data_IF_652610839201
#
_entry.id   IF_652610839201
#
_cell.length_a   1.000
_cell.length_b   1.000
_cell.length_c   1.000
_cell.angle_alpha   90.00
_cell.angle_beta   90.00
_cell.angle_gamma   90.00
#
_symmetry.space_group_name_H-M   'P 1'
#
loop_
_entity.id
_entity.type
_entity.pdbx_description
1 polymer ?
#
# COMPACT_ATOMS: atom_id res chain seq x y z
N UNK A 1 17.45 2.50 -22.51
CA UNK A 1 17.92 3.01 -21.19
C UNK A 1 17.58 3.26 -20.39
N UNK A 2 18.32 1.92 -18.81
CA UNK A 2 17.70 2.13 -17.27
C UNK A 2 17.49 3.43 -16.99
N UNK A 3 15.94 3.78 -16.64
CA UNK A 3 15.86 5.25 -15.75
C UNK A 3 16.42 5.01 -14.81
N UNK A 4 18.05 5.43 -14.79
CA UNK A 4 18.26 5.88 -13.10
C UNK A 4 17.96 6.59 -12.56
N UNK A 5 16.65 6.63 -11.51
CA UNK A 5 16.40 7.01 -10.77
C UNK A 5 17.71 7.30 -9.77
N UNK A 6 18.56 8.06 -9.63
CA UNK A 6 19.69 8.50 -8.62
C UNK A 6 18.94 9.21 -7.39
N UNK A 7 18.34 8.53 -6.59
CA UNK A 7 18.70 8.59 -5.52
C UNK A 7 20.44 9.39 -5.26
N UNK A 8 19.98 10.52 -4.52
CA UNK A 8 21.34 11.75 -4.48
C UNK A 8 22.75 10.71 -3.97
N UNK A 9 23.44 11.17 -4.23
CA UNK A 9 24.83 10.05 -3.40
C UNK A 9 24.74 9.97 -2.29
N UNK A 10 24.19 10.98 -1.31
CA UNK A 10 23.93 11.05 0.28
C UNK A 10 23.02 9.75 0.63
N UNK A 11 22.01 9.85 0.17
CA UNK A 11 20.99 8.92 0.47
C UNK A 11 21.22 7.71 0.07
N UNK A 12 22.02 7.41 -1.49
CA UNK A 12 23.18 6.12 -1.50
C UNK A 12 23.90 5.26 -0.78
N UNK A 13 24.72 6.50 -0.10
CA UNK A 13 26.06 6.23 0.85
C UNK A 13 24.59 5.89 1.81
N UNK A 14 24.13 6.49 2.27
CA UNK A 14 23.44 5.72 3.52
C UNK A 14 22.13 4.64 3.66
N UNK A 15 22.03 4.67 2.63
CA UNK A 15 21.46 3.21 2.11
C UNK A 15 22.55 1.91 2.19
N UNK A 16 23.71 2.04 1.75
CA UNK A 16 24.87 1.23 1.78
C UNK A 16 25.48 0.91 3.01
N UNK A 17 25.74 1.91 4.10
CA UNK A 17 26.02 2.07 5.23
C UNK A 17 25.35 1.49 6.19
N UNK A 18 23.83 1.47 5.81
CA UNK A 18 22.83 0.99 6.57
C UNK A 18 22.31 1.82 7.65
N UNK A 19 22.46 3.08 7.46
CA UNK A 19 21.36 3.91 8.36
C UNK A 19 19.97 4.09 7.77
N UNK A 20 19.50 4.22 6.98
CA UNK A 20 18.13 4.05 6.40
C UNK A 20 18.56 2.82 5.14
N UNK A 21 17.09 2.26 4.46
CA UNK A 21 16.99 1.41 3.64
C UNK A 21 15.92 2.09 2.91
N UNK A 22 16.11 1.90 1.54
CA UNK A 22 15.06 2.21 0.03
C UNK A 22 14.89 0.71 -0.65
N UNK A 23 13.24 0.87 -0.32
CA UNK A 23 13.01 -0.22 -0.36
C UNK A 23 12.80 -0.21 -2.06
N UNK A 24 13.11 -1.74 -3.24
CA UNK A 24 13.38 -1.05 -4.41
C UNK A 24 14.57 -0.43 -4.86
N UNK A 25 15.54 -0.41 -4.42
CA UNK A 25 16.64 0.65 -4.84
C UNK A 25 17.13 0.18 -6.32
N UNK A 26 16.93 0.49 -7.03
CA UNK A 26 17.66 0.46 -8.56
C UNK A 26 16.19 -0.11 -9.14
N UNK A 27 15.11 -0.37 -9.14
CA UNK A 27 14.31 -0.60 -9.99
C UNK A 27 13.39 0.28 -9.72
N UNK A 28 12.94 0.08 -11.34
CA UNK A 28 11.74 0.91 -11.99
C UNK A 28 10.30 1.73 -11.51
N UNK A 29 10.03 2.50 -11.89
CA UNK A 29 8.15 3.00 -10.78
C UNK A 29 8.15 3.32 -9.46
N UNK A 30 7.07 3.29 -9.45
CA UNK A 30 6.78 3.26 -7.81
C UNK A 30 6.59 1.63 -7.42
N UNK A 31 6.67 2.06 -6.18
CA UNK A 31 6.65 1.11 -5.20
C UNK A 31 5.32 0.22 -5.22
N UNK A 32 4.11 0.44 -4.80
CA UNK A 32 2.97 0.17 -4.89
C UNK A 32 1.59 1.18 -5.33
N UNK A 33 1.07 0.45 -5.67
CA UNK A 33 -0.87 1.82 -6.14
C UNK A 33 -1.69 0.76 -6.08
N UNK A 34 -2.76 0.98 -5.55
CA UNK A 34 -4.08 1.04 -5.50
C UNK A 34 -5.24 1.51 -6.46
N UNK A 35 -5.83 0.57 -7.70
CA UNK A 35 -5.74 1.40 -8.52
C UNK A 35 -7.96 1.26 -8.25
N UNK A 36 -8.73 2.16 -8.69
CA UNK A 36 -10.15 1.69 -8.83
C UNK A 36 -10.61 1.25 -10.05
N UNK A 37 -10.99 -0.12 -9.98
CA UNK A 37 -11.48 -0.78 -11.08
C UNK A 37 -12.39 -0.42 -11.81
N UNK A 38 -13.22 0.41 -11.43
CA UNK A 38 -14.39 1.07 -12.50
C UNK A 38 -13.52 2.45 -13.04
N UNK A 39 -12.61 2.80 -12.63
CA UNK A 39 -11.62 3.38 -13.34
C UNK A 39 -10.93 3.23 -14.50
N UNK A 40 -10.45 1.55 -14.60
CA UNK A 40 -9.78 1.16 -15.41
C UNK A 40 -10.56 0.46 -16.86
N UNK A 41 -12.50 0.20 -16.10
CA UNK A 41 -13.07 -0.31 -16.81
C UNK A 41 -14.14 0.85 -17.75
N UNK A 42 -13.75 0.86 -19.29
CA UNK A 42 -14.84 2.03 -20.11
C UNK A 42 -15.84 1.26 -19.38
N UNK A 43 -16.71 3.05 -18.99
CA UNK A 43 -18.30 2.81 -18.57
C UNK A 43 -19.04 2.38 -20.01
N UNK A 44 -19.70 1.28 -20.30
CA UNK A 44 -20.33 0.80 -21.20
C UNK A 44 -19.90 -0.19 -22.23
N UNK A 45 -18.98 -1.28 -21.53
CA UNK A 45 -18.45 -2.29 -22.09
C UNK A 45 -18.97 -3.80 -21.45
N UNK A 46 -19.83 -4.14 -21.09
CA UNK A 46 -20.13 -5.65 -20.14
C UNK A 46 -19.36 -6.57 -20.34
N UNK A 47 -19.03 -6.65 -22.02
CA UNK A 47 -18.48 -7.89 -22.37
C UNK A 47 -17.35 -8.06 -22.04
N UNK A 48 -16.48 -7.37 -21.70
CA UNK A 48 -14.71 -7.90 -21.51
C UNK A 48 -14.00 -7.14 -20.15
N UNK A 49 -14.81 -7.18 -18.97
CA UNK A 49 -14.23 -6.74 -17.81
C UNK A 49 -12.99 -7.36 -17.28
N UNK A 50 -13.15 -8.90 -17.18
CA UNK A 50 -11.93 -9.28 -16.60
C UNK A 50 -10.89 -9.35 -17.90
N UNK A 51 -10.90 -8.85 -19.20
CA UNK A 51 -9.43 -8.78 -19.89
C UNK A 51 -8.93 -7.26 -20.08
N UNK A 52 -9.92 -6.14 -19.75
CA UNK A 52 -9.30 -4.92 -19.41
C UNK A 52 -8.64 -4.93 -18.04
N UNK A 53 -8.93 -5.60 -17.33
CA UNK A 53 -8.24 -5.88 -15.48
C UNK A 53 -7.42 -6.75 -15.88
N UNK A 54 -7.45 -7.65 -16.69
CA UNK A 54 -6.32 -8.81 -16.15
C UNK A 54 -4.95 -7.91 -16.98
N UNK A 55 -5.43 -6.96 -18.35
CA UNK A 55 -4.72 -6.33 -19.53
C UNK A 55 -3.52 -5.05 -18.78
N UNK A 56 -4.88 -4.81 -17.89
CA UNK A 56 -4.23 -3.78 -16.75
C UNK A 56 -3.38 -3.88 -16.14
N UNK A 57 -3.49 -5.31 -14.96
CA UNK A 57 -2.56 -5.67 -13.91
C UNK A 57 -1.24 -6.09 -14.46
N UNK A 58 -1.43 -6.47 -15.85
CA UNK A 58 -0.13 -7.52 -16.91
C UNK A 58 0.60 -5.93 -17.35
N UNK A 59 0.10 -4.97 -16.93
CA UNK A 59 1.19 -3.56 -17.80
C UNK A 59 1.59 -2.59 -16.66
N UNK A 60 0.42 -2.84 -15.67
CA UNK A 60 0.88 -2.07 -14.12
C UNK A 60 1.84 -2.79 -13.09
N UNK A 61 2.01 -4.00 -13.45
CA UNK A 61 3.48 -5.14 -12.89
C UNK A 61 5.17 -4.51 -13.64
N UNK A 62 4.76 -4.14 -14.89
CA UNK A 62 5.86 -3.34 -15.27
C UNK A 62 6.38 -1.51 -14.98
N UNK A 63 5.17 -1.37 -14.67
CA UNK A 63 5.41 0.34 -14.01
C UNK A 63 5.47 1.01 -12.58
N UNK A 64 5.25 -0.35 -12.18
CA UNK A 64 5.78 -0.80 -10.67
C UNK A 64 6.39 -1.71 -9.56
N UNK A 65 6.86 -1.73 -9.22
CA UNK A 65 8.19 -3.04 -8.72
C UNK A 65 7.65 -3.58 -7.26
N UNK A 66 6.59 -3.52 -6.84
CA UNK A 66 5.62 -4.36 -6.03
C UNK A 66 4.42 -4.63 -6.16
N UNK A 67 3.46 -5.30 -5.47
CA UNK A 67 2.10 -5.61 -5.25
C UNK A 67 0.90 -4.40 -6.53
N UNK A 68 0.21 -4.54 -6.76
CA UNK A 68 -1.06 -3.53 -7.35
C UNK A 68 -2.14 -3.74 -6.68
N UNK A 69 -2.83 -3.21 -6.35
CA UNK A 69 -3.76 -3.66 -5.58
C UNK A 69 -5.16 -3.12 -6.57
N UNK A 70 -6.42 -3.37 -7.02
CA UNK A 70 -7.59 -3.58 -7.69
C UNK A 70 -8.49 -3.38 -6.45
N UNK A 71 -9.18 -2.38 -6.67
CA UNK A 71 -10.46 -1.92 -6.07
C UNK A 71 -11.73 -1.47 -6.46
N UNK A 72 -12.46 -1.23 -5.35
CA UNK A 72 -13.87 -0.77 -5.72
C UNK A 72 -14.86 -1.79 -6.61
N UNK A 73 -14.25 -3.34 -6.74
CA UNK A 73 -15.05 -4.07 -7.28
C UNK A 73 -16.90 -3.97 -7.25
N UNK A 74 -17.21 -3.87 -6.14
CA UNK A 74 -18.62 -3.66 -5.84
C UNK A 74 -19.37 -2.89 -6.49
N UNK A 75 -18.46 -1.47 -6.96
CA UNK A 75 -19.01 -0.60 -7.51
C UNK A 75 -19.26 -1.37 -9.61
N UNK A 76 -18.58 -1.76 -9.89
CA UNK A 76 -18.92 -2.81 -11.19
C UNK A 76 -20.09 -4.07 -10.66
N UNK A 77 -20.02 -3.92 -9.60
CA UNK A 77 -21.39 -5.21 -9.67
C UNK A 77 -22.72 -4.46 -9.28
N UNK A 78 -22.61 -3.19 -9.18
CA UNK A 78 -23.53 -2.33 -8.74
C UNK A 78 -25.01 -2.50 -9.71
N UNK A 79 -26.02 -2.63 -9.07
CA UNK A 79 -27.00 -3.53 -9.87
C UNK A 79 -27.51 -4.80 -9.89
N UNK A 80 -26.68 -5.93 -10.16
CA UNK A 80 -26.73 -7.50 -10.61
C UNK A 80 -26.91 -8.22 -9.21
N UNK A 81 -27.83 -8.71 -8.97
CA UNK A 81 -28.35 -9.34 -8.21
C UNK A 81 -29.22 -10.73 -9.31
N UNK A 82 -28.12 -11.42 -9.05
CA UNK A 82 -28.80 -12.67 -9.89
C UNK A 82 -28.75 -13.04 -11.66
N UNK A 83 -27.51 -12.35 -12.04
CA UNK A 83 -27.15 -12.56 -13.20
C UNK A 83 -26.23 -13.81 -13.36
N UNK A 84 -25.56 -14.93 -13.50
CA UNK A 84 -24.28 -15.91 -13.70
C UNK A 84 -23.46 -15.43 -14.50
N UNK A 85 -23.94 -14.71 -15.78
CA UNK A 85 -23.38 -13.90 -16.64
C UNK A 85 -22.27 -13.31 -15.98
N UNK A 86 -22.86 -12.31 -15.37
CA UNK A 86 -22.14 -10.41 -14.88
C UNK A 86 -21.44 -11.02 -13.28
N UNK A 87 -20.98 -12.49 -12.70
CA UNK A 87 -19.98 -12.88 -11.95
C UNK A 87 -19.20 -13.81 -12.37
N UNK A 88 -19.51 -14.45 -13.91
CA UNK A 88 -18.19 -15.26 -14.59
C UNK A 88 -16.99 -14.59 -14.60
N UNK A 89 -17.33 -13.32 -15.41
CA UNK A 89 -16.08 -12.91 -15.41
C UNK A 89 -14.90 -12.53 -13.68
N UNK A 90 -15.31 -12.71 -12.75
CA UNK A 90 -14.71 -12.37 -11.90
C UNK A 90 -13.88 -13.86 -11.70
N UNK A 91 -14.45 -14.97 -11.62
CA UNK A 91 -13.99 -16.15 -11.63
C UNK A 91 -12.61 -16.21 -12.63
N UNK A 92 -13.10 -15.46 -13.84
CA UNK A 92 -12.04 -15.63 -15.04
C UNK A 92 -10.44 -14.83 -14.51
N UNK A 93 -10.94 -13.54 -14.00
CA UNK A 93 -10.33 -12.54 -13.62
C UNK A 93 -9.44 -13.10 -12.60
N UNK A 94 -9.93 -13.82 -11.48
CA UNK A 94 -8.89 -14.17 -10.30
C UNK A 94 -7.90 -15.60 -10.74
N UNK A 95 -8.94 -16.54 -11.91
CA UNK A 95 -7.97 -17.45 -12.52
C UNK A 95 -6.97 -16.91 -13.05
N UNK A 96 -6.92 -15.79 -14.33
CA UNK A 96 -6.42 -15.24 -14.93
C UNK A 96 -4.81 -14.58 -14.11
N UNK A 97 -5.48 -14.07 -13.09
CA UNK A 97 -4.42 -13.14 -12.36
C UNK A 97 -3.49 -14.36 -11.43
N UNK A 98 -3.79 -15.18 -10.72
CA UNK A 98 -3.40 -16.54 -10.05
C UNK A 98 -2.53 -17.19 -11.58
N UNK A 99 -2.28 -17.07 -12.69
CA UNK A 99 -1.71 -17.35 -13.66
C UNK A 99 -0.56 -16.88 -14.27
N UNK A 100 -0.51 -15.77 -14.36
CA UNK A 100 0.29 -14.08 -14.82
C UNK A 100 1.37 -14.21 -13.72
N UNK A 101 1.38 -14.44 -12.76
CA UNK A 101 2.61 -14.76 -11.65
C UNK A 101 2.82 -13.36 -11.31
N UNK A 102 2.20 -12.30 -11.39
CA UNK A 102 1.99 -10.82 -10.68
C UNK A 102 1.58 -11.22 -9.37
N UNK A 103 1.98 -10.23 -8.78
CA UNK A 103 1.86 -9.95 -7.50
C UNK A 103 0.60 -8.86 -7.32
N UNK A 104 -1.03 -9.15 -7.10
CA UNK A 104 -2.02 -8.40 -6.85
C UNK A 104 -2.60 -8.58 -6.04
N UNK A 105 -3.32 -7.38 -5.03
CA UNK A 105 -3.96 -7.69 -4.17
C UNK A 105 -5.43 -7.20 -4.65
N UNK A 106 -6.27 -7.98 -4.39
CA UNK A 106 -7.82 -7.77 -4.87
C UNK A 106 -7.77 -6.94 -3.31
N UNK A 107 -8.45 -5.78 -3.73
CA UNK A 107 -9.18 -5.23 -2.32
C UNK A 107 -11.05 -5.37 -2.56
N UNK A 108 -11.30 -4.98 -0.95
CA UNK A 108 -12.47 -5.29 -0.82
C UNK A 108 -13.52 -4.84 0.16
N UNK A 109 -13.93 -3.55 -0.51
CA UNK A 109 -13.64 -1.64 1.24
C UNK A 109 -15.33 -1.87 1.69
N UNK A 110 -16.19 -2.25 0.58
CA UNK A 110 -17.41 -2.32 1.09
C UNK A 110 -18.29 -3.27 1.24
N UNK A 111 -18.10 -3.43 2.91
CA UNK A 111 -19.02 -4.86 3.32
C UNK A 111 -20.10 -4.22 4.02
N UNK A 112 -20.67 -3.33 3.52
CA UNK A 112 -21.85 -2.87 3.69
C UNK A 112 -23.36 -3.24 2.99
N UNK A 113 -23.97 -4.51 3.74
CA UNK A 113 -25.32 -5.01 3.17
C UNK A 113 -25.33 -6.26 2.57
N UNK A 114 -26.44 -6.93 2.24
CA UNK A 114 -26.84 -7.83 1.79
C UNK A 114 -25.87 -8.31 0.69
N UNK A 115 -25.71 -7.35 -0.72
CA UNK A 115 -25.33 -7.39 -1.91
C UNK A 115 -23.79 -7.63 -1.87
N UNK A 116 -23.05 -7.17 -0.84
CA UNK A 116 -21.44 -7.44 -0.03
C UNK A 116 -21.41 -8.99 -0.22
N UNK A 117 -21.94 -9.63 1.10
CA UNK A 117 -22.01 -11.27 1.00
C UNK A 117 -21.82 -12.06 -0.28
N UNK A 118 -22.73 -12.05 -1.29
CA UNK A 118 -23.02 -12.19 -2.53
C UNK A 118 -21.69 -12.12 -3.62
N UNK A 119 -20.84 -11.28 -3.63
CA UNK A 119 -20.03 -10.43 -4.11
C UNK A 119 -18.23 -10.89 -3.63
N UNK A 120 -18.60 -11.20 -2.30
CA UNK A 120 -17.34 -12.21 -1.38
C UNK A 120 -17.85 -13.51 -1.84
N UNK A 121 -18.49 -14.22 -1.84
CA UNK A 121 -18.63 -15.69 -2.33
C UNK A 121 -18.23 -16.24 -3.55
N UNK A 122 -18.43 -14.81 -4.55
CA UNK A 122 -18.45 -15.15 -6.00
C UNK A 122 -16.88 -15.75 -5.70
N UNK A 123 -15.84 -13.99 -5.46
CA UNK A 123 -14.51 -14.21 -4.94
C UNK A 123 -14.28 -15.13 -4.32
N UNK A 124 -14.77 -15.61 -2.97
CA UNK A 124 -14.22 -16.82 -2.50
C UNK A 124 -14.21 -18.05 -3.38
N UNK A 125 -15.28 -18.34 -4.10
CA UNK A 125 -15.48 -19.43 -4.90
C UNK A 125 -14.01 -19.12 -6.10
N UNK A 126 -13.96 -18.21 -6.29
CA UNK A 126 -12.67 -17.68 -7.77
C UNK A 126 -11.43 -18.28 -7.43
N UNK A 127 -10.78 -17.72 -5.68
CA UNK A 127 -9.84 -17.83 -4.75
C UNK A 127 -9.93 -19.67 -4.63
N UNK A 128 -10.54 -20.10 -4.39
CA UNK A 128 -10.51 -21.81 -4.18
C UNK A 128 -9.92 -22.35 -5.64
N UNK A 129 -9.74 -21.59 -6.28
CA UNK A 129 -9.27 -22.81 -7.76
C UNK A 129 -7.63 -22.84 -7.50
N UNK A 130 -7.46 -23.72 -8.56
CA UNK A 130 -6.04 -24.09 -7.65
C UNK A 130 -4.88 -23.16 -8.69
N UNK A 131 -4.92 -22.36 -9.93
CA UNK A 131 -4.65 -21.35 -10.28
C UNK A 131 -4.94 -19.76 -9.47
N UNK A 132 -5.46 -19.60 -8.10
CA UNK A 132 -5.31 -18.30 -7.55
C UNK A 132 -4.40 -19.19 -6.19
N UNK A 133 -4.89 -20.57 -6.06
CA UNK A 133 -3.62 -20.68 -5.08
C UNK A 133 -2.13 -21.03 -5.28
N UNK A 134 -1.55 -20.67 -6.51
CA UNK A 134 -0.58 -20.44 -6.61
C UNK A 134 0.36 -19.72 -5.90
N UNK A 135 -0.03 -19.55 -4.79
CA UNK A 135 0.92 -18.14 -4.00
C UNK A 135 1.26 -16.67 -4.58
N UNK A 136 0.77 -16.49 -5.93
CA UNK A 136 1.14 -15.07 -6.75
C UNK A 136 0.06 -14.05 -6.22
N UNK A 137 -1.42 -14.60 -6.17
CA UNK A 137 -2.05 -13.51 -6.14
C UNK A 137 -2.66 -13.54 -4.12
N UNK A 138 -2.68 -12.15 -3.80
CA UNK A 138 -2.76 -11.75 -2.43
C UNK A 138 -4.26 -10.91 -2.07
N UNK A 139 -5.12 -11.71 -1.86
CA UNK A 139 -6.42 -11.31 -1.69
C UNK A 139 -6.56 -10.43 -0.59
N UNK A 140 -7.29 -9.23 -0.09
CA UNK A 140 -7.27 -8.80 0.77
C UNK A 140 -8.84 -8.18 1.08
N UNK A 141 -9.77 -8.46 2.64
CA UNK A 141 -11.03 -8.16 2.89
C UNK A 141 -10.95 -7.04 4.19
N UNK A 142 -11.60 -5.91 3.78
CA UNK A 142 -11.36 -4.56 4.42
C UNK A 142 -12.78 -5.08 5.33
N UNK A 143 -12.63 -5.49 6.69
CA UNK A 143 -13.46 -5.06 7.63
C UNK A 143 -13.50 -3.70 8.39
N UNK A 144 -14.03 -3.06 8.37
CA UNK A 144 -14.30 -1.73 8.89
C UNK A 144 -15.46 -1.79 10.12
N UNK A 145 -15.46 -0.65 10.76
CA UNK A 145 -16.77 0.01 11.91
C UNK A 145 -18.07 -0.58 11.63
N UNK A 146 -18.13 -0.33 10.62
CA UNK A 146 -19.33 -0.92 10.17
C UNK A 146 -20.10 -1.98 9.51
N UNK A 147 -18.92 -3.46 10.17
CA UNK A 147 -19.45 -4.25 9.77
C UNK A 147 -19.89 -5.30 11.20
N UNK A 148 -20.87 -6.02 11.10
CA UNK A 148 -21.68 -6.08 11.84
C UNK A 148 -21.26 -7.33 12.54
N UNK A 149 -20.48 -7.62 13.59
CA UNK A 149 -19.61 -8.68 14.47
C UNK A 149 -20.42 -9.91 15.16
N UNK A 150 -22.37 -9.14 15.50
CA UNK A 150 -23.35 -10.06 16.04
C UNK A 150 -24.16 -10.32 14.66
N UNK A 151 -24.12 -10.06 13.78
CA UNK A 151 -24.91 -11.28 13.39
C UNK A 151 -24.21 -12.63 12.47
N UNK A 152 -25.05 -13.65 12.13
CA UNK A 152 -24.15 -15.07 11.70
C UNK A 152 -24.11 -15.12 10.83
N UNK A 153 -24.57 -14.28 9.47
CA UNK A 153 -24.79 -14.43 8.35
C UNK A 153 -23.09 -13.84 8.16
N UNK A 154 -22.65 -12.70 8.93
CA UNK A 154 -21.38 -11.85 8.71
C UNK A 154 -20.62 -12.30 9.50
N UNK A 155 -20.42 -13.38 10.47
CA UNK A 155 -19.84 -14.19 10.55
C UNK A 155 -19.18 -15.16 9.78
N UNK A 156 -19.81 -16.07 9.31
CA UNK A 156 -19.82 -16.88 7.86
C UNK A 156 -18.96 -16.38 6.96
N UNK A 157 -18.69 -15.13 7.09
CA UNK A 157 -17.90 -14.46 5.69
C UNK A 157 -16.65 -14.71 6.61
N UNK A 158 -16.35 -14.21 7.47
CA UNK A 158 -15.23 -14.04 8.10
C UNK A 158 -13.98 -15.35 7.90
N UNK A 159 -14.87 -16.49 8.14
CA UNK A 159 -13.87 -17.44 8.21
C UNK A 159 -13.53 -18.14 6.34
N UNK A 160 -13.98 -17.77 5.94
CA UNK A 160 -13.49 -17.98 4.14
C UNK A 160 -12.41 -16.83 3.94
N UNK A 161 -12.92 -15.62 4.67
CA UNK A 161 -11.86 -14.61 4.70
C UNK A 161 -10.45 -14.86 5.34
N UNK A 162 -10.28 -15.37 6.37
CA UNK A 162 -9.25 -15.63 7.19
C UNK A 162 -8.62 -16.98 6.25
N UNK A 163 -9.40 -17.67 5.49
CA UNK A 163 -8.48 -18.96 5.45
C UNK A 163 -7.96 -18.92 3.85
N UNK A 164 -9.07 -17.76 3.46
CA UNK A 164 -8.64 -17.27 1.51
C UNK A 164 -7.64 -16.34 1.10
N UNK A 165 -7.53 -15.00 2.75
CA UNK A 165 -7.33 -13.58 1.90
C UNK A 165 -6.60 -13.45 3.54
N UNK A 166 -6.35 -12.13 2.98
CA UNK A 166 -5.83 -11.37 4.54
C UNK A 166 -7.26 -10.41 5.40
N UNK A 167 -7.67 -10.88 6.11
CA UNK A 167 -8.27 -9.74 6.87
C UNK A 167 -7.95 -8.43 7.32
N UNK A 168 -8.02 -7.50 6.94
CA UNK A 168 -7.51 -5.74 7.43
C UNK A 168 -8.45 -5.21 8.32
N UNK A 169 -8.66 -5.27 9.42
CA UNK A 169 -8.99 -4.41 10.14
C UNK A 169 -8.74 -3.30 10.34
N UNK A 170 -9.60 -2.36 9.55
CA UNK A 170 -9.63 -0.79 9.79
C UNK A 170 -11.09 -0.23 10.80
N UNK A 171 -10.67 0.89 11.46
CA UNK A 171 -11.35 1.84 12.31
C UNK A 171 -11.47 3.00 11.36
N UNK A 172 -12.66 2.85 10.90
CA UNK A 172 -12.99 4.40 10.43
C UNK A 172 -12.89 5.53 11.24
N UNK A 173 -11.90 6.79 11.27
CA UNK A 173 -11.73 7.59 12.48
C UNK A 173 -12.50 8.46 11.19
N UNK A 174 -13.19 9.64 11.55
CA UNK A 174 -13.45 10.92 10.90
C UNK A 174 -11.95 11.76 10.40
N UNK A 175 -12.19 11.83 9.09
CA UNK A 175 -10.63 12.36 8.68
C UNK A 175 -10.42 13.50 9.47
N UNK A 176 -9.95 13.42 10.42
CA UNK A 176 -9.33 14.42 11.69
C UNK A 176 -7.94 14.67 10.81
N UNK A 177 -7.80 15.86 10.37
CA UNK A 177 -6.53 16.58 9.62
C UNK A 177 -5.46 15.42 9.18
N UNK A 178 -4.55 15.77 7.99
CA UNK A 178 -4.15 15.32 7.27
C UNK A 178 -2.53 15.11 7.93
N UNK A 179 -2.25 14.81 8.71
CA UNK A 179 -1.01 15.31 9.58
C UNK A 179 0.32 14.07 9.40
N UNK A 180 -0.93 12.80 9.57
CA UNK A 180 -0.05 11.51 9.34
C UNK A 180 -1.47 10.68 8.53
N UNK A 181 -0.78 10.10 7.24
CA UNK A 181 -1.50 9.68 6.20
C UNK A 181 -1.00 7.83 6.35
N UNK A 182 -2.07 6.75 6.80
CA UNK A 182 -1.15 5.55 6.63
C UNK A 182 -1.19 4.99 5.13
N UNK A 183 -0.41 4.68 4.86
CA UNK A 183 -0.46 4.52 3.30
C UNK A 183 -0.97 3.06 2.92
N UNK A 184 -1.40 1.87 4.36
CA UNK A 184 -2.09 1.15 3.97
C UNK A 184 -3.35 0.88 4.34
N UNK A 185 -3.69 1.94 5.38
CA UNK A 185 -5.24 2.54 5.20
C UNK A 185 -5.66 3.33 4.53
N UNK A 186 -4.94 4.28 4.24
CA UNK A 186 -5.62 5.87 3.30
C UNK A 186 -5.62 5.68 1.52
N UNK A 187 -3.77 4.66 1.38
CA UNK A 187 -3.66 4.59 -0.08
C UNK A 187 -4.88 2.79 0.14
N UNK A 188 -5.76 2.63 0.73
CA UNK A 188 -6.22 1.41 0.90
C UNK A 188 -7.90 1.91 0.72
N UNK A 189 -8.46 3.24 0.47
CA UNK A 189 -9.69 3.74 0.69
C UNK A 189 -10.55 3.52 -0.34
N UNK A 190 -11.78 3.02 -0.36
CA UNK A 190 -12.39 2.20 -1.68
C UNK A 190 -12.43 3.54 -2.53
N UNK A 191 -12.35 3.01 -3.69
CA UNK A 191 -12.72 4.20 -5.10
C UNK A 191 -11.45 5.31 -5.23
N UNK A 192 -10.68 4.77 -4.63
CA UNK A 192 -8.90 6.35 -4.46
C UNK A 192 -8.17 5.27 -5.33
N UNK A 193 -7.66 6.31 -6.51
CA UNK A 193 -6.14 5.81 -7.22
C UNK A 193 -5.17 6.23 -5.98
N UNK A 194 -4.79 5.72 -5.85
CA UNK A 194 -3.08 5.84 -4.90
C UNK A 194 -2.69 5.15 -4.88
N UNK A 195 -1.29 5.65 -3.76
CA UNK A 195 -0.14 4.46 -3.73
C UNK A 195 0.76 5.43 -2.88
N UNK A 196 2.11 4.72 -3.35
CA UNK A 196 3.33 5.00 -2.61
C UNK A 196 4.40 4.35 -3.61
N UNK A 197 4.89 6.01 -3.99
CA UNK A 197 6.04 6.32 -4.99
C UNK A 197 7.37 5.59 -4.63
N UNK A 198 7.48 5.78 -3.15
CA UNK A 198 8.60 4.77 -3.02
C UNK A 198 8.15 4.68 -1.77
N UNK A 199 9.48 3.92 -0.78
CA UNK A 199 9.62 3.81 0.49
C UNK A 199 10.92 3.60 1.13
N UNK A 200 11.53 4.45 1.98
CA UNK A 200 12.33 4.58 3.19
C UNK A 200 12.19 4.42 4.22
N UNK A 201 12.98 3.03 5.32
CA UNK A 201 13.35 3.01 6.38
C UNK A 201 14.59 3.39 6.94
N UNK A 202 14.00 4.11 8.06
CA UNK A 202 15.26 4.50 8.93
C UNK A 202 15.65 3.34 10.26
N UNK A 203 17.03 3.27 9.99
CA UNK A 203 17.66 2.33 11.23
C UNK A 203 17.45 2.77 12.19
N UNK A 204 16.73 2.61 13.29
CA UNK A 204 17.01 3.40 14.77
C UNK A 204 17.73 2.84 15.77
N UNK A 205 18.13 1.39 15.45
CA UNK A 205 18.94 0.76 16.49
C UNK A 205 20.41 0.76 16.21
N UNK A 206 20.72 1.56 14.78
CA UNK A 206 21.66 1.38 14.26
C UNK A 206 22.37 3.32 14.76
N UNK A 207 21.19 4.18 14.51
CA UNK A 207 21.01 5.83 14.90
C UNK A 207 21.67 5.59 16.09
N UNK A 208 20.50 4.92 17.37
CA UNK A 208 20.90 4.77 18.48
C UNK A 208 22.62 4.46 19.23
N UNK A 209 22.93 3.39 18.31
CA UNK A 209 24.10 2.48 18.81
C UNK A 209 25.37 3.52 18.40
N UNK A 210 25.37 4.53 17.02
CA UNK A 210 26.09 5.28 17.06
C UNK A 210 26.23 6.92 17.49
N UNK A 211 25.39 6.95 18.47
CA UNK A 211 25.25 8.41 19.29
C UNK A 211 25.83 8.04 20.68
N UNK A 212 26.37 9.31 21.13
CA UNK A 212 26.77 9.28 22.33
C UNK A 212 25.79 9.72 23.33
N UNK A 213 24.85 10.09 23.21
CA UNK A 213 23.48 10.59 24.19
C UNK A 213 22.40 10.69 23.02
N UNK A 214 21.26 11.08 24.40
CA UNK A 214 19.90 11.08 23.77
C UNK A 214 19.82 12.06 22.48
N UNK A 215 20.73 13.27 22.96
CA UNK A 215 20.56 14.65 21.76
C UNK A 215 21.08 14.14 20.15
N UNK A 216 22.62 13.46 20.53
CA UNK A 216 22.72 13.06 19.26
C UNK A 216 22.06 12.47 18.27
N UNK A 217 21.50 10.87 19.12
CA UNK A 217 20.05 10.23 18.84
C UNK A 217 19.18 11.01 18.07
N UNK A 218 18.43 11.97 18.53
CA UNK A 218 17.72 12.87 17.58
C UNK A 218 18.13 13.67 16.92
N UNK A 219 19.01 13.98 16.94
CA UNK A 219 20.00 14.80 15.80
C UNK A 219 19.85 14.04 14.18
N UNK A 220 20.67 12.64 14.26
CA UNK A 220 20.75 11.41 13.79
C UNK A 220 19.51 11.30 13.28
N UNK A 221 18.52 11.15 13.78
CA UNK A 221 16.76 10.60 13.30
C UNK A 221 16.16 12.14 12.75
N UNK A 222 16.85 12.85 12.83
CA UNK A 222 16.26 14.17 12.05
C UNK A 222 16.90 14.60 10.52
N UNK A 223 17.82 14.16 10.63
CA UNK A 223 18.82 14.00 9.18
C UNK A 223 18.43 12.92 8.93
N UNK A 224 18.40 11.78 8.91
CA UNK A 224 17.96 10.76 8.29
C UNK A 224 16.79 11.02 7.86
N UNK A 225 15.65 11.24 8.65
CA UNK A 225 14.16 12.12 7.86
C UNK A 225 14.32 12.88 6.74
N UNK A 226 15.11 13.79 7.19
CA UNK A 226 15.30 15.05 5.93
C UNK A 226 15.75 13.92 4.69
N UNK A 227 16.99 13.33 4.96
CA UNK A 227 17.15 12.44 3.76
C UNK A 227 16.52 11.41 3.22
N UNK A 228 15.52 10.96 3.90
CA UNK A 228 14.76 10.30 3.17
C UNK A 228 13.81 10.61 2.30
N UNK A 229 13.33 11.99 2.99
CA UNK A 229 12.39 13.04 2.42
C UNK A 229 12.84 13.40 1.03
N UNK A 230 14.16 14.12 0.79
CA UNK A 230 14.73 14.61 -0.44
C UNK A 230 15.15 13.03 -1.18
N UNK A 231 15.66 11.79 -1.04
CA UNK A 231 15.30 10.78 -1.94
C UNK A 231 13.79 10.56 -2.49
N UNK A 232 12.73 10.45 -1.56
CA UNK A 232 11.59 9.75 -2.04
C UNK A 232 10.64 11.46 -2.84
N UNK A 233 11.12 12.72 -2.96
CA UNK A 233 11.05 13.62 -3.71
C UNK A 233 11.65 13.59 -5.18
N UNK A 234 12.98 13.50 -4.72
CA UNK A 234 13.57 12.84 -6.08
C UNK A 234 12.62 11.87 -7.03
N UNK A 235 12.49 11.22 -6.05
CA UNK A 235 11.65 9.19 -6.61
C UNK A 235 10.06 10.22 -7.66
N UNK A 236 9.58 10.97 -6.42
CA UNK A 236 8.31 11.55 -7.16
C UNK A 236 8.76 11.79 -8.90
N UNK A 237 9.42 13.45 -8.42
CA UNK A 237 10.11 14.48 -9.61
C UNK A 237 10.22 13.46 -11.03
N UNK A 238 10.70 12.17 -10.59
CA UNK A 238 11.38 11.38 -11.92
C UNK A 238 9.68 10.56 -12.33
N UNK A 239 9.02 9.84 -11.49
CA UNK A 239 7.26 9.31 -11.77
C UNK A 239 7.03 10.39 -12.52
N UNK A 240 6.71 11.91 -11.85
CA UNK A 240 5.90 12.85 -12.81
C UNK A 240 6.38 13.16 -14.47
N UNK A 241 7.57 12.90 -14.41
CA UNK A 241 8.28 13.01 -15.23
C UNK A 241 7.84 11.84 -16.52
N UNK A 242 7.86 10.61 -15.89
CA UNK A 242 8.09 9.50 -16.44
C UNK A 242 6.38 9.07 -17.45
N UNK A 243 5.24 9.65 -16.39
CA UNK A 243 4.00 9.79 -16.67
C UNK A 243 3.72 10.92 -17.60
N UNK A 244 4.29 12.09 -17.83
CA UNK A 244 4.05 12.67 -18.58
C UNK A 244 4.69 12.87 -20.17
N UNK A 245 5.71 12.04 -20.16
CA UNK A 245 6.20 11.69 -21.47
C UNK A 245 5.70 10.09 -21.82
N UNK A 246 4.67 10.05 -21.00
CA UNK A 246 3.96 8.78 -21.89
C UNK A 246 4.88 7.83 -21.56
N UNK A 247 5.54 7.14 -20.56
CA UNK A 247 6.49 6.29 -20.01
C UNK A 247 5.80 5.34 -18.56
N UNK A 248 4.57 5.59 -18.64
CA UNK A 248 3.54 5.02 -17.71
C UNK A 248 2.35 4.45 -18.31
N UNK A 249 2.00 3.65 -19.60
CA UNK A 249 0.88 4.18 -20.03
C UNK A 249 -0.49 3.30 -19.79
N UNK A 250 -0.18 2.62 -18.52
CA UNK A 250 -1.41 1.91 -17.78
C UNK A 250 -1.24 2.82 -16.72
N UNK A 251 -0.48 3.40 -15.99
CA UNK A 251 -1.01 4.14 -14.97
C UNK A 251 -1.38 5.56 -15.66
N UNK A 252 -1.37 6.21 -16.58
CA UNK A 252 -1.49 7.36 -17.59
C UNK A 252 -2.84 7.03 -18.08
N UNK A 253 -3.46 5.74 -18.22
CA UNK A 253 -4.95 5.56 -18.20
C UNK A 253 -5.86 5.73 -17.28
N UNK A 254 -5.37 6.02 -15.98
CA UNK A 254 -6.18 6.11 -14.83
C UNK A 254 -5.88 7.15 -14.18
N UNK A 255 -4.99 7.61 -13.91
CA UNK A 255 -4.11 8.87 -13.50
C UNK A 255 -3.74 9.59 -14.19
N UNK A 256 -4.07 11.22 -13.95
CA UNK A 256 -3.23 12.30 -14.74
C UNK A 256 -1.82 13.08 -14.13
N UNK A 257 -2.08 12.52 -12.41
CA UNK A 257 -1.03 13.20 -11.62
C UNK A 257 -0.75 12.40 -10.67
N UNK A 258 0.42 12.49 -10.26
CA UNK A 258 0.57 11.59 -8.34
C UNK A 258 0.44 11.99 -7.44
N UNK A 259 -0.45 13.65 -7.41
CA UNK A 259 -1.13 14.10 -6.73
C UNK A 259 -1.75 13.69 -5.08
N UNK A 260 -2.47 12.28 -5.30
CA UNK A 260 -3.02 11.47 -4.10
C UNK A 260 -2.14 10.23 -3.69
N UNK A 261 -0.71 10.60 -4.25
CA UNK A 261 0.39 9.42 -3.87
C UNK A 261 1.10 9.91 -3.19
N UNK A 262 1.79 9.11 -2.35
CA UNK A 262 2.54 9.48 -1.05
C UNK A 262 3.94 8.60 -1.12
N UNK A 263 5.15 9.51 -0.43
CA UNK A 263 6.60 9.08 -0.42
C UNK A 263 5.99 8.03 1.19
N UNK A 264 7.19 7.30 1.20
CA UNK A 264 6.70 6.35 2.87
C UNK A 264 7.96 6.43 3.55
N UNK A 265 7.93 6.95 4.77
CA UNK A 265 9.18 6.90 5.83
C UNK A 265 8.93 6.19 6.70
N UNK A 266 9.63 5.10 6.77
CA UNK A 266 9.36 4.37 8.04
C UNK A 266 10.08 4.13 9.09
N UNK A 267 10.26 3.32 10.35
CA UNK A 267 11.21 2.79 11.12
C UNK A 267 11.16 1.88 11.64
N UNK A 268 12.21 1.29 11.64
CA UNK A 268 12.28 -0.11 12.38
C UNK A 268 13.35 -0.29 13.78
N UNK A 269 12.89 -1.09 14.66
CA UNK A 269 13.79 -1.27 15.69
C UNK A 269 13.81 -0.10 17.07
N UNK A 270 12.70 0.31 17.00
CA UNK A 270 12.52 1.34 18.23
C UNK A 270 12.61 0.87 18.99
N UNK A 271 12.75 -0.92 19.99
CA UNK A 271 12.73 -1.58 21.38
C UNK A 271 14.29 -1.63 21.04
N UNK A 272 15.11 -1.78 19.99
CA UNK A 272 16.21 -2.35 20.45
C UNK A 272 17.14 -0.58 20.58
N UNK A 273 16.92 0.53 20.05
CA UNK A 273 17.03 1.72 19.73
C UNK A 273 17.56 2.39 21.61
N UNK A 274 16.07 1.96 22.46
CA UNK A 274 15.55 1.98 23.30
C UNK A 274 16.76 1.44 24.32
N UNK A 275 16.99 0.49 24.29
CA UNK A 275 18.10 -0.34 24.65
C UNK A 275 19.56 0.17 24.50
N UNK A 276 19.71 0.64 23.50
CA UNK A 276 20.89 1.00 23.44
C UNK A 276 21.09 2.19 23.78
N UNK A 277 20.16 3.33 23.77
CA UNK A 277 20.18 4.64 24.40
C UNK A 277 20.32 4.72 26.23
N UNK A 278 18.92 3.93 26.39
CA UNK A 278 19.16 3.87 28.13
C UNK A 278 18.69 2.79 28.52
N UNK A 279 18.92 1.47 28.10
CA UNK A 279 18.88 0.18 28.77
C UNK A 279 17.98 -0.03 28.86
N UNK A 280 16.43 0.56 28.34
CA UNK A 280 15.26 0.25 28.92
C UNK A 280 14.33 -0.60 27.38
N UNK A 281 13.28 -1.40 27.79
CA UNK A 281 12.65 -1.91 26.44
C UNK A 281 11.26 -0.91 26.20
N UNK A 282 10.78 -1.13 25.42
CA UNK A 282 9.52 -0.30 24.98
C UNK A 282 8.31 -0.40 26.11
N UNK A 283 8.74 -1.58 26.26
CA UNK A 283 7.29 -2.09 27.53
C UNK A 283 7.89 -0.95 28.60
N UNK A 284 8.66 -0.55 28.95
CA UNK A 284 8.41 0.27 30.14
C UNK A 284 8.36 1.82 30.05
N UNK A 285 8.20 2.64 31.16
CA UNK A 285 7.43 4.20 31.15
C UNK A 285 8.18 4.69 30.58
N UNK A 286 9.43 4.81 30.85
CA UNK A 286 10.38 5.62 30.07
C UNK A 286 10.81 4.95 28.90
N UNK A 287 10.49 4.02 28.15
CA UNK A 287 10.94 3.69 27.09
C UNK A 287 9.71 3.79 26.19
N UNK A 288 8.38 4.07 27.11
CA UNK A 288 7.48 4.69 25.84
C UNK A 288 7.33 6.07 25.21
N UNK A 289 8.05 6.79 26.50
CA UNK A 289 7.99 8.13 26.40
C UNK A 289 9.21 7.94 25.71
N UNK A 290 10.49 7.94 24.94
CA UNK A 290 11.20 8.09 24.75
C UNK A 290 11.09 7.45 23.19
N UNK A 291 9.86 6.60 22.91
CA UNK A 291 9.48 6.25 21.88
C UNK A 291 8.12 6.99 20.99
N UNK A 292 8.20 8.19 21.94
CA UNK A 292 6.65 8.88 21.57
C UNK A 292 7.32 10.17 20.88
N UNK A 293 8.30 10.73 21.32
CA UNK A 293 9.37 11.35 21.00
C UNK A 293 10.07 11.24 19.85
N UNK A 294 10.50 9.72 19.99
CA UNK A 294 10.66 9.92 18.70
C UNK A 294 9.86 9.71 17.17
N UNK A 295 8.75 9.59 17.32
CA UNK A 295 7.57 9.46 15.94
C UNK A 295 7.12 11.28 16.02
N UNK A 296 7.32 12.29 17.44
CA UNK A 296 7.53 13.54 17.02
C UNK A 296 8.27 14.09 16.44
N UNK A 297 9.60 13.66 16.63
CA UNK A 297 10.63 14.59 15.90
C UNK A 297 10.89 14.06 14.20
N UNK A 298 10.38 12.35 14.15
CA UNK A 298 10.38 12.40 12.98
C UNK A 298 8.88 13.50 12.16
N UNK A 299 7.78 13.06 12.88
CA UNK A 299 6.78 14.04 12.45
C UNK A 299 7.03 15.71 12.34
N UNK A 300 7.33 16.06 13.24
CA UNK A 300 8.01 17.70 12.99
C UNK A 300 8.84 17.52 11.53
N UNK A 301 10.03 16.91 11.38
CA UNK A 301 10.74 16.60 10.38
C UNK A 301 10.16 16.84 9.09
N UNK A 302 9.13 15.95 9.09
CA UNK A 302 8.12 15.65 7.65
C UNK A 302 7.04 17.15 7.55
N UNK A 303 6.44 17.87 8.92
CA UNK A 303 6.01 19.10 8.47
C UNK A 303 6.97 20.21 7.89
N UNK A 304 8.08 20.13 8.26
CA UNK A 304 9.17 21.33 7.95
C UNK A 304 9.05 20.98 6.64
N UNK A 305 9.65 19.61 5.88
CA UNK A 305 9.77 19.54 4.72
C UNK A 305 8.39 19.53 3.72
N UNK A 306 7.35 19.44 4.36
CA UNK A 306 5.82 19.78 3.65
C UNK A 306 5.79 21.16 3.87
N UNK A 307 6.38 22.24 3.52
CA UNK A 307 6.38 23.42 3.70
C UNK A 307 7.06 24.39 2.49
#
# INVERSE_FOLDING_TARGET
MVSEVAYNREVTEAHASGDLHVHGLGERGGCWASWDSSAIVEKGVAGNTAEHLLQFAVKARHEWHNFQRLSGFESLMGGIVGDSEKTSWLKTLITGLGEDGGRVLLGLEEQSREDSGRVLEAIFAGLRSPAAQTGRLAPAVVFTDAYDWGSESDLSLYEPANALCSPIFMHRREATTRRAVDPWLDGAAPGVNTGVLGAVTLNLPRAAFTSGDEGEFFEHVWNLTGLAVDGLEAKRAQLDAELKAGDMPATGSVVDSFDDFFGAVGVVGVNEALINLVEREIGSMQGKVIAYKVLEAIQDRLEEKDK
#
